data_IF_295803675584
#
_entry.id   IF_295803675584
#
_cell.length_a   1.000
_cell.length_b   1.000
_cell.length_c   1.000
_cell.angle_alpha   90.00
_cell.angle_beta   90.00
_cell.angle_gamma   90.00
#
_symmetry.space_group_name_H-M   'P 1'
#
loop_
_entity.id
_entity.type
_entity.pdbx_description
1 polymer ?
#
# COMPACT_ATOMS: atom_id res chain seq x y z
N UNK A 1 39.63 -3.50 10.44
CA UNK A 1 38.41 -3.63 11.64
C UNK A 1 37.07 -3.75 10.43
N UNK A 2 36.70 -5.31 10.65
CA UNK A 2 35.30 -5.57 10.98
C UNK A 2 34.56 -4.04 10.64
N UNK A 3 34.08 -3.93 9.30
CA UNK A 3 32.61 -2.95 9.72
C UNK A 3 31.72 -3.59 9.56
N UNK A 4 31.23 -3.05 10.42
CA UNK A 4 29.21 -3.23 10.29
C UNK A 4 28.55 -2.65 9.95
N UNK A 5 28.47 -2.01 8.45
CA UNK A 5 27.87 -0.39 8.46
C UNK A 5 26.46 -0.81 8.47
N UNK A 6 25.53 -2.16 8.04
CA UNK A 6 24.35 -2.21 8.40
C UNK A 6 23.67 -1.72 10.12
N UNK A 7 24.50 -2.44 10.60
CA UNK A 7 24.42 -2.75 12.51
C UNK A 7 24.54 -0.99 13.10
N UNK A 8 25.79 -0.71 12.29
CA UNK A 8 26.33 0.72 12.59
C UNK A 8 25.21 1.85 12.19
N UNK A 9 24.61 1.51 10.82
CA UNK A 9 23.76 2.63 10.34
C UNK A 9 22.31 2.65 11.08
N UNK A 10 22.14 1.27 11.75
CA UNK A 10 20.83 1.13 12.34
C UNK A 10 20.96 1.38 13.76
N UNK A 11 22.10 1.38 14.16
CA UNK A 11 22.32 1.86 15.60
C UNK A 11 22.39 2.96 15.80
N UNK A 12 23.08 4.10 14.72
CA UNK A 12 23.11 5.34 14.38
C UNK A 12 22.01 6.13 14.40
N UNK A 13 20.55 5.43 13.82
CA UNK A 13 19.56 5.70 13.57
C UNK A 13 18.09 6.02 14.73
N UNK A 14 18.61 4.82 15.32
CA UNK A 14 18.29 4.48 16.67
C UNK A 14 18.71 5.35 17.64
N UNK A 15 19.61 5.84 17.88
CA UNK A 15 20.44 6.91 18.35
C UNK A 15 19.98 8.33 18.00
N UNK A 16 19.53 8.46 17.23
CA UNK A 16 18.94 9.90 16.50
C UNK A 16 17.42 10.23 17.12
N UNK A 17 16.81 9.17 17.72
CA UNK A 17 15.60 9.16 18.26
C UNK A 17 14.66 9.85 17.67
N UNK A 18 14.46 9.79 15.82
CA UNK A 18 13.82 10.40 15.09
C UNK A 18 12.38 10.16 15.56
N UNK A 19 11.45 11.16 15.14
CA UNK A 19 10.17 10.70 15.63
C UNK A 19 9.37 10.44 14.22
N UNK A 20 8.77 9.43 14.22
CA UNK A 20 8.30 8.41 13.12
C UNK A 20 6.90 8.76 12.86
N UNK A 21 6.61 9.73 11.52
CA UNK A 21 5.26 9.59 10.79
C UNK A 21 5.37 8.67 9.69
N UNK A 22 5.73 7.37 9.76
CA UNK A 22 5.85 6.53 8.30
C UNK A 22 5.36 5.37 9.15
N UNK A 23 5.50 4.58 8.16
CA UNK A 23 5.30 2.52 8.74
C UNK A 23 6.78 2.47 9.03
N UNK A 24 6.93 1.28 10.03
CA UNK A 24 5.63 0.55 10.57
C UNK A 24 5.15 1.09 11.59
N UNK A 25 3.81 0.70 11.46
CA UNK A 25 2.65 1.01 12.65
C UNK A 25 3.00 0.90 13.95
N UNK A 26 3.93 -0.05 14.66
CA UNK A 26 4.38 -0.44 15.92
C UNK A 26 5.25 1.00 16.72
N UNK A 27 5.22 1.84 15.84
CA UNK A 27 6.70 3.29 15.71
C UNK A 27 7.37 2.98 16.45
N UNK A 28 9.15 1.79 16.22
CA UNK A 28 9.98 2.00 16.52
C UNK A 28 9.77 0.39 18.26
N UNK A 29 8.85 0.11 18.23
CA UNK A 29 7.94 -1.12 19.25
C UNK A 29 7.59 -0.44 20.26
N UNK A 30 6.82 1.09 20.29
CA UNK A 30 6.20 1.24 21.23
C UNK A 30 5.08 0.72 21.26
N UNK A 31 4.54 0.38 19.98
CA UNK A 31 2.89 -0.31 20.23
C UNK A 31 2.40 -1.34 20.96
N UNK A 32 3.89 -2.04 21.06
CA UNK A 32 3.83 -3.33 21.95
C UNK A 32 3.88 -3.02 23.32
N UNK A 33 4.20 -1.80 24.05
CA UNK A 33 4.56 -0.91 25.41
C UNK A 33 3.33 -0.43 25.78
N UNK A 34 2.39 -0.99 25.07
CA UNK A 34 1.26 0.17 25.49
C UNK A 34 -0.06 -0.52 26.66
N UNK A 35 0.46 -1.94 26.59
CA UNK A 35 -0.17 -2.81 27.26
C UNK A 35 0.89 -3.87 28.06
N UNK A 36 0.45 -4.79 28.97
CA UNK A 36 0.69 -5.46 29.92
C UNK A 36 1.16 -6.94 29.37
N UNK A 37 0.56 -7.53 27.53
CA UNK A 37 0.53 -8.27 26.77
C UNK A 37 1.60 -8.46 25.95
N UNK A 38 1.41 -6.86 25.24
CA UNK A 38 2.66 -6.53 24.34
C UNK A 38 3.82 -6.44 24.80
N UNK A 39 3.96 -5.73 26.17
CA UNK A 39 5.11 -5.70 27.03
C UNK A 39 5.80 -7.24 27.43
N UNK A 40 5.50 -8.21 27.85
CA UNK A 40 5.72 -9.52 28.33
C UNK A 40 6.35 -10.27 26.99
N UNK A 41 5.25 -9.88 25.47
CA UNK A 41 5.75 -10.24 24.35
C UNK A 41 6.86 -9.84 24.10
N UNK A 42 7.25 -8.57 24.21
CA UNK A 42 8.39 -7.64 23.55
C UNK A 42 9.79 -7.94 24.62
N UNK A 43 9.41 -8.21 26.19
CA UNK A 43 10.55 -8.84 26.83
C UNK A 43 11.01 -10.23 26.46
N UNK A 44 10.03 -10.96 25.91
CA UNK A 44 10.55 -12.68 25.62
C UNK A 44 10.79 -12.69 24.02
N UNK A 45 10.92 -11.63 22.90
CA UNK A 45 10.79 -11.34 21.79
C UNK A 45 12.12 -12.75 21.16
N UNK A 46 13.06 -12.68 21.99
CA UNK A 46 14.51 -13.76 21.46
C UNK A 46 14.15 -14.61 21.70
N UNK A 47 13.60 -15.16 23.03
CA UNK A 47 12.99 -16.42 23.24
C UNK A 47 11.74 -17.16 22.26
N UNK A 48 11.22 -16.38 21.94
CA UNK A 48 10.27 -16.80 21.21
C UNK A 48 10.29 -17.22 19.20
N UNK A 49 11.24 -17.25 18.83
CA UNK A 49 11.99 -17.45 17.86
C UNK A 49 12.44 -18.65 17.81
N UNK A 50 11.32 -19.76 18.05
CA UNK A 50 10.92 -20.70 17.85
C UNK A 50 10.60 -21.67 16.67
N UNK A 51 10.65 -22.90 16.11
CA UNK A 51 10.32 -23.36 15.00
C UNK A 51 9.24 -24.39 15.37
N UNK A 52 9.03 -24.85 14.48
CA UNK A 52 7.53 -25.98 14.51
C UNK A 52 7.69 -27.41 15.39
N UNK A 53 7.68 -27.52 16.76
CA UNK A 53 7.97 -28.34 18.13
C UNK A 53 6.80 -28.88 18.55
N UNK A 54 6.66 -29.95 19.01
CA UNK A 54 5.75 -30.13 19.80
C UNK A 54 5.64 -29.15 21.51
N UNK A 55 4.06 -28.90 21.74
CA UNK A 55 3.54 -28.08 22.19
C UNK A 55 3.31 -26.48 21.28
N UNK A 56 3.71 -26.80 20.52
CA UNK A 56 3.39 -25.12 19.09
C UNK A 56 3.11 -25.96 17.63
N UNK A 57 1.97 -25.23 16.88
CA UNK A 57 1.47 -25.07 15.75
C UNK A 57 1.98 -24.91 14.80
N UNK A 58 1.93 -26.29 13.74
CA UNK A 58 2.62 -26.09 12.45
C UNK A 58 1.73 -25.15 11.56
N UNK A 59 1.86 -23.89 10.67
CA UNK A 59 1.50 -23.17 10.12
C UNK A 59 0.81 -23.65 8.89
N UNK A 60 1.51 -24.79 8.25
CA UNK A 60 0.60 -25.46 7.04
C UNK A 60 -0.17 -26.48 7.51
N UNK A 61 -0.27 -26.65 8.32
CA UNK A 61 -1.12 -27.91 9.22
C UNK A 61 -1.91 -27.34 10.49
N UNK A 62 -2.60 -26.12 10.83
CA UNK A 62 -3.07 -25.56 11.95
C UNK A 62 -3.84 -26.42 12.71
N UNK A 63 -3.49 -26.78 13.60
CA UNK A 63 -4.67 -27.49 14.30
C UNK A 63 -5.04 -27.10 15.76
N UNK A 64 -4.08 -26.57 16.09
CA UNK A 64 -4.07 -25.57 17.81
C UNK A 64 -4.63 -24.13 17.65
N UNK A 65 -2.87 -23.87 18.41
CA UNK A 65 -2.93 -22.57 18.66
C UNK A 65 -3.21 -21.05 17.31
N UNK A 66 -1.97 -21.31 15.96
CA UNK A 66 -2.50 -20.92 14.83
C UNK A 66 -3.91 -21.03 14.66
N UNK A 67 -4.68 -22.14 14.45
CA UNK A 67 -5.53 -22.01 14.37
C UNK A 67 -7.11 -21.38 14.93
N UNK A 68 -6.54 -21.42 16.41
CA UNK A 68 -7.33 -20.33 17.32
C UNK A 68 -7.04 -18.97 16.75
N UNK A 69 -5.74 -18.61 16.86
CA UNK A 69 -5.89 -17.40 16.51
C UNK A 69 -6.28 -16.71 15.37
N UNK A 70 -6.07 -17.42 14.27
CA UNK A 70 -6.86 -17.31 12.85
C UNK A 70 -7.99 -17.52 12.94
N UNK A 71 -8.76 -18.02 13.09
CA UNK A 71 -10.49 -18.22 13.81
C UNK A 71 -10.88 -16.59 14.39
N UNK A 72 -10.06 -16.33 15.45
CA UNK A 72 -9.93 -15.17 16.35
C UNK A 72 -10.27 -13.88 15.16
N UNK A 73 -9.06 -14.30 14.37
CA UNK A 73 -8.91 -13.10 13.54
C UNK A 73 -10.16 -13.32 12.18
N UNK A 74 -10.58 -14.27 11.85
CA UNK A 74 -12.10 -14.24 11.23
C UNK A 74 -13.17 -13.48 11.21
N UNK A 75 -13.01 -13.70 13.14
CA UNK A 75 -13.90 -13.05 13.61
C UNK A 75 -14.47 -11.77 13.42
N UNK A 76 -13.01 -11.43 13.59
CA UNK A 76 -13.03 -9.67 14.09
C UNK A 76 -12.83 -9.18 12.56
N UNK A 77 -12.38 -9.40 11.57
CA UNK A 77 -12.34 -9.34 9.93
C UNK A 77 -14.33 -9.40 9.47
N UNK A 78 -14.53 -10.54 9.76
CA UNK A 78 -16.02 -10.72 9.68
C UNK A 78 -15.64 -11.78 8.01
N UNK A 79 -14.99 -12.17 8.23
CA UNK A 79 -14.39 -13.18 6.63
C UNK A 79 -14.87 -14.51 7.58
N UNK A 80 -14.91 -15.21 6.29
CA UNK A 80 -15.50 -16.82 6.40
C UNK A 80 -14.09 -17.57 6.87
N UNK A 81 -12.32 -17.02 6.44
CA UNK A 81 -11.28 -17.72 6.83
C UNK A 81 -9.67 -16.86 6.80
N UNK A 82 -9.43 -16.57 7.75
CA UNK A 82 -7.95 -15.61 7.39
C UNK A 82 -7.37 -16.63 7.50
N UNK A 83 -5.56 -15.89 7.29
CA UNK A 83 -4.53 -16.03 7.01
C UNK A 83 -3.76 -15.33 7.65
N UNK A 84 -2.35 -16.10 8.81
CA UNK A 84 -1.24 -15.03 8.47
C UNK A 84 -0.17 -15.46 7.59
N UNK A 85 0.15 -14.14 7.17
CA UNK A 85 0.95 -14.07 5.88
C UNK A 85 2.55 -13.50 6.40
N UNK A 86 3.66 -14.43 6.80
CA UNK A 86 5.15 -14.17 6.91
C UNK A 86 5.81 -13.41 5.76
N UNK A 87 5.81 -13.65 4.87
CA UNK A 87 5.95 -12.94 3.55
C UNK A 87 5.53 -12.07 2.78
N UNK A 88 4.26 -11.51 3.71
CA UNK A 88 4.00 -10.39 3.43
C UNK A 88 2.49 -10.11 2.60
N UNK A 89 2.21 -8.69 2.11
CA UNK A 89 1.32 -8.75 1.45
C UNK A 89 1.38 -9.62 -0.15
N UNK A 90 2.78 -9.00 -0.82
CA UNK A 90 3.65 -9.89 -1.98
C UNK A 90 2.85 -10.98 -2.26
N UNK A 91 3.12 -12.30 -0.85
CA UNK A 91 2.19 -13.55 -0.76
C UNK A 91 0.96 -13.76 -0.86
N UNK A 92 0.17 -12.55 -0.19
CA UNK A 92 -1.23 -13.06 -0.31
C UNK A 92 -1.94 -12.44 -1.52
N UNK A 93 -0.98 -11.14 -2.13
CA UNK A 93 -1.69 -11.01 -3.64
C UNK A 93 -1.38 -11.63 -4.38
N UNK A 94 -0.26 -12.97 -4.66
CA UNK A 94 -0.35 -13.87 -5.38
C UNK A 94 -1.42 -15.19 -5.16
N UNK A 95 -1.18 -15.41 -3.73
CA UNK A 95 -2.46 -16.73 -3.27
C UNK A 95 -3.72 -16.49 -3.95
N UNK A 96 -4.46 -14.42 -3.51
CA UNK A 96 -5.57 -14.63 -4.45
C UNK A 96 -5.45 -14.43 -6.05
N UNK A 97 -4.25 -14.35 -6.38
CA UNK A 97 -4.71 -14.24 -7.96
C UNK A 97 -4.62 -15.88 -8.49
N UNK A 98 -3.80 -16.84 -8.10
CA UNK A 98 -3.16 -18.12 -8.61
C UNK A 98 -4.48 -18.85 -8.21
N UNK A 99 -5.08 -18.62 -7.00
CA UNK A 99 -6.63 -19.41 -6.27
C UNK A 99 -7.56 -19.03 -7.22
N UNK A 100 -7.58 -17.72 -8.09
CA UNK A 100 -8.68 -17.39 -8.67
C UNK A 100 -8.78 -17.73 -9.65
N UNK A 101 -7.69 -17.83 -10.09
CA UNK A 101 -7.91 -17.19 -12.03
C UNK A 101 -6.79 -18.56 -12.54
N UNK A 102 -7.54 -18.77 -13.58
CA UNK A 102 -6.91 -19.98 -14.77
C UNK A 102 -5.64 -19.25 -15.63
N UNK A 103 -4.77 -19.80 -15.95
CA UNK A 103 -3.75 -19.44 -17.27
C UNK A 103 -4.54 -18.95 -18.42
N UNK A 104 -4.44 -17.63 -18.73
CA UNK A 104 -4.92 -16.97 -20.21
C UNK A 104 -6.18 -16.36 -19.94
N UNK A 105 -6.99 -16.61 -18.21
CA UNK A 105 -8.25 -15.48 -18.43
C UNK A 105 -7.88 -13.99 -18.11
N UNK A 106 -9.08 -13.82 -18.74
CA UNK A 106 -9.20 -12.22 -18.67
C UNK A 106 -9.60 -11.54 -17.80
N UNK A 107 -8.79 -10.60 -16.87
CA UNK A 107 -9.29 -9.79 -15.78
C UNK A 107 -9.38 -8.37 -15.95
N UNK A 108 -9.89 -7.73 -15.01
CA UNK A 108 -10.28 -6.13 -15.19
C UNK A 108 -9.19 -5.86 -13.51
N UNK A 109 -8.28 -4.66 -14.28
CA UNK A 109 -7.09 -4.43 -12.78
C UNK A 109 -7.26 -2.68 -12.83
N UNK A 110 -6.82 -2.87 -11.55
CA UNK A 110 -6.39 -0.97 -11.19
C UNK A 110 -5.24 -0.68 -11.70
N UNK A 111 -5.43 0.04 -12.18
CA UNK A 111 -3.61 0.70 -13.08
C UNK A 111 -2.44 0.90 -11.72
N UNK A 112 -3.37 1.57 -11.05
CA UNK A 112 -2.53 1.85 -9.73
C UNK A 112 -2.25 0.50 -8.93
N UNK A 113 -2.45 -0.59 -8.73
CA UNK A 113 -1.82 -1.62 -8.30
C UNK A 113 -0.26 -1.84 -7.97
N UNK A 114 -0.13 -2.10 -6.45
CA UNK A 114 1.32 -2.31 -6.71
C UNK A 114 1.98 -3.88 -7.15
N UNK A 115 3.19 -3.68 -7.54
CA UNK A 115 3.82 -4.43 -8.22
C UNK A 115 3.95 -5.66 -8.28
N UNK A 116 3.48 -6.10 -7.08
CA UNK A 116 2.74 -8.05 -7.05
C UNK A 116 1.69 -8.20 -7.60
N UNK A 117 0.76 -7.55 -7.87
CA UNK A 117 -0.48 -7.63 -8.73
C UNK A 117 0.17 -8.07 -9.69
N UNK A 118 0.93 -7.14 -10.34
CA UNK A 118 1.55 -7.29 -11.91
C UNK A 118 2.25 -8.22 -11.82
N UNK A 119 3.14 -9.21 -11.33
CA UNK A 119 4.12 -10.25 -10.56
C UNK A 119 2.98 -11.41 -10.92
N UNK A 120 2.03 -11.20 -10.63
CA UNK A 120 1.11 -12.49 -10.33
C UNK A 120 0.25 -12.63 -11.70
N UNK A 121 0.09 -11.27 -12.60
CA UNK A 121 -0.55 -11.34 -13.88
C UNK A 121 0.42 -11.79 -14.92
N UNK A 122 1.86 -11.57 -14.38
CA UNK A 122 3.14 -12.02 -15.49
C UNK A 122 3.10 -13.44 -15.20
N UNK A 123 3.10 -14.23 -13.97
CA UNK A 123 3.11 -15.41 -13.57
C UNK A 123 2.36 -16.60 -14.07
N UNK A 124 1.26 -15.58 -13.95
CA UNK A 124 -0.31 -16.40 -14.32
C UNK A 124 -0.75 -16.21 -15.65
N UNK A 125 0.38 -15.56 -16.30
CA UNK A 125 -0.18 -14.95 -17.83
C UNK A 125 -1.48 -14.84 -18.01
N UNK A 126 -2.01 -13.49 -17.17
CA UNK A 126 -3.62 -13.04 -17.27
C UNK A 126 -3.41 -12.03 -18.52
N UNK A 127 -4.72 -11.78 -19.01
CA UNK A 127 -5.20 -11.00 -20.11
C UNK A 127 -5.38 -9.69 -19.29
N UNK A 128 -4.85 -8.54 -18.75
CA UNK A 128 -5.70 -7.09 -17.99
C UNK A 128 -6.02 -6.73 -18.89
N UNK A 129 -7.11 -6.10 -18.16
CA UNK A 129 -7.51 -5.09 -18.67
C UNK A 129 -7.83 -3.54 -18.14
N UNK A 130 -7.18 -2.49 -18.19
CA UNK A 130 -6.70 -1.50 -17.18
C UNK A 130 -7.88 -0.63 -16.76
N UNK A 131 -8.11 -0.53 -15.22
CA UNK A 131 -8.89 0.65 -15.16
C UNK A 131 -8.24 2.09 -15.29
N UNK A 132 -8.33 3.18 -15.36
CA UNK A 132 -7.65 3.99 -15.02
C UNK A 132 -8.38 4.93 -13.97
N UNK A 133 -7.14 5.78 -13.44
CA UNK A 133 -7.26 6.50 -12.28
C UNK A 133 -7.35 7.74 -12.30
N UNK A 134 -7.99 9.30 -11.72
CA UNK A 134 -8.32 10.39 -11.67
C UNK A 134 -7.10 10.75 -11.22
N UNK A 135 -6.39 11.48 -11.85
CA UNK A 135 -5.16 12.50 -10.96
C UNK A 135 -6.12 13.83 -10.69
N UNK A 136 -6.22 14.05 -9.26
CA UNK A 136 -6.85 15.73 -9.26
C UNK A 136 -5.65 16.66 -9.45
N UNK A 137 -6.68 17.83 -10.72
CA UNK A 137 -6.28 18.67 -10.65
C UNK A 137 -5.71 20.09 -9.87
N UNK A 138 -6.15 20.03 -8.74
CA UNK A 138 -5.83 21.10 -7.47
C UNK A 138 -4.48 20.45 -6.60
N UNK A 139 -4.52 19.41 -6.49
CA UNK A 139 -3.68 18.55 -5.58
C UNK A 139 -2.78 18.10 -6.22
N UNK A 140 -3.13 17.89 -7.36
CA UNK A 140 -1.64 17.21 -8.24
C UNK A 140 -1.19 15.64 -7.63
N UNK A 141 -1.97 14.97 -7.22
CA UNK A 141 -1.93 13.92 -6.56
C UNK A 141 -2.97 12.37 -7.39
N UNK A 142 -2.44 11.21 -7.63
CA UNK A 142 -3.52 10.72 -7.46
C UNK A 142 -4.30 10.24 -6.81
N UNK A 143 -6.03 10.29 -7.37
CA UNK A 143 -7.08 10.22 -6.12
C UNK A 143 -7.33 9.44 -6.00
N UNK A 144 -8.18 8.19 -6.98
CA UNK A 144 -8.62 7.00 -6.67
C UNK A 144 -9.05 6.92 -8.17
N UNK A 145 -9.94 5.28 -8.48
CA UNK A 145 -10.03 4.59 -9.61
C UNK A 145 -11.05 5.78 -10.09
N UNK A 146 -10.73 5.88 -11.42
CA UNK A 146 -12.42 6.29 -12.30
C UNK A 146 -13.50 5.10 -12.41
N UNK A 147 -14.70 6.07 -11.38
CA UNK A 147 -16.12 4.87 -11.48
C UNK A 147 -16.52 5.07 -12.90
N UNK A 148 -16.82 6.16 -13.49
CA UNK A 148 -17.03 5.96 -14.73
C UNK A 148 -16.26 5.42 -15.93
N UNK A 149 -14.82 5.10 -16.11
CA UNK A 149 -14.31 4.53 -16.86
C UNK A 149 -14.47 2.87 -16.02
N UNK A 150 -14.24 2.65 -14.99
CA UNK A 150 -14.54 1.46 -14.18
C UNK A 150 -16.08 0.77 -14.67
N UNK A 151 -17.28 1.15 -14.53
CA UNK A 151 -18.31 0.66 -15.73
C UNK A 151 -18.34 0.96 -16.84
N UNK A 152 -17.90 1.25 -17.75
CA UNK A 152 -17.78 1.19 -18.73
C UNK A 152 -16.80 -0.37 -19.79
N UNK A 153 -15.67 0.12 -18.52
CA UNK A 153 -14.42 -1.19 -18.66
C UNK A 153 -15.31 -2.85 -18.70
N UNK A 154 -16.26 -2.98 -17.66
CA UNK A 154 -16.89 -4.14 -17.08
C UNK A 154 -18.00 -4.22 -18.28
N UNK A 155 -18.46 -3.20 -18.75
CA UNK A 155 -19.18 -3.28 -19.42
C UNK A 155 -19.24 -4.04 -21.13
N UNK A 156 -17.77 -3.69 -21.28
CA UNK A 156 -17.40 -3.85 -22.67
C UNK A 156 -16.41 -5.39 -22.54
N UNK A 157 -16.16 -5.86 -21.34
CA UNK A 157 -15.68 -7.27 -21.16
C UNK A 157 -16.11 -8.33 -20.44
N UNK A 158 -17.31 -8.89 -20.77
CA UNK A 158 -18.27 -9.47 -19.84
C UNK A 158 -17.73 -10.73 -19.52
N UNK A 159 -16.69 -10.91 -21.01
CA UNK A 159 -15.72 -12.40 -20.47
C UNK A 159 -14.46 -12.38 -19.46
N UNK A 160 -14.37 -11.14 -18.86
CA UNK A 160 -13.58 -11.40 -17.51
C UNK A 160 -14.12 -12.13 -16.85
N UNK A 161 -13.16 -12.47 -15.79
CA UNK A 161 -13.72 -13.83 -14.96
C UNK A 161 -13.09 -13.21 -12.86
N UNK A 162 -12.52 -11.89 -13.29
CA UNK A 162 -12.46 -11.37 -11.67
C UNK A 162 -11.65 -9.83 -11.91
N UNK A 163 -11.78 -9.03 -10.74
CA UNK A 163 -11.17 -7.72 -10.48
C UNK A 163 -10.35 -7.52 -9.87
N UNK A 164 -9.09 -6.88 -9.88
CA UNK A 164 -8.29 -6.73 -8.63
C UNK A 164 -8.31 -5.23 -8.84
N UNK A 165 -8.38 -4.73 -7.67
CA UNK A 165 -8.27 -3.30 -7.12
C UNK A 165 -7.73 -2.72 -5.83
N UNK A 166 -6.88 -1.27 -5.47
CA UNK A 166 -6.23 -1.34 -4.32
C UNK A 166 -7.12 -0.54 -3.34
N UNK A 167 -7.88 -1.03 -2.35
CA UNK A 167 -8.42 -0.22 -1.10
C UNK A 167 -7.98 -0.37 0.18
N UNK A 168 -7.67 0.99 0.47
CA UNK A 168 -7.49 2.24 -0.04
C UNK A 168 -6.30 2.40 -1.09
N UNK A 169 -6.14 3.71 -1.53
CA UNK A 169 -4.99 3.54 -2.50
C UNK A 169 -3.66 3.89 -1.50
N UNK A 170 -2.61 4.62 -1.79
CA UNK A 170 -1.34 4.65 -1.03
C UNK A 170 -1.89 6.01 -0.23
N UNK A 171 -2.76 6.90 -0.60
CA UNK A 171 -3.09 8.63 -0.31
C UNK A 171 -3.99 8.37 1.18
N UNK A 172 -4.63 7.05 1.08
CA UNK A 172 -5.56 6.75 2.11
C UNK A 172 -7.07 7.37 1.45
N UNK A 173 -7.48 7.42 0.38
CA UNK A 173 -8.39 7.48 -0.56
C UNK A 173 -9.33 6.62 -0.56
N UNK A 174 -10.18 6.31 -1.02
CA UNK A 174 -11.31 5.17 -0.20
C UNK A 174 -12.38 5.09 -1.68
N UNK A 175 -12.59 4.29 -2.48
CA UNK A 175 -13.63 4.37 -3.35
C UNK A 175 -14.96 3.44 -2.77
N UNK A 176 -16.14 3.21 -3.71
CA UNK A 176 -17.20 2.90 -3.07
C UNK A 176 -17.09 1.40 -3.70
N UNK A 177 -16.44 0.79 -2.79
CA UNK A 177 -16.33 -0.71 -3.32
C UNK A 177 -17.45 -1.52 -3.08
N UNK A 178 -18.88 -1.20 -2.72
CA UNK A 178 -19.84 -2.11 -2.51
C UNK A 178 -20.58 -1.90 -4.01
N UNK A 179 -20.89 -0.68 -4.75
CA UNK A 179 -21.26 -0.61 -5.69
C UNK A 179 -19.70 -0.98 -6.80
N UNK A 180 -18.73 -1.66 -6.75
CA UNK A 180 -18.19 -2.22 -7.29
C UNK A 180 -18.65 -4.13 -7.21
N UNK A 181 -18.82 -4.32 -5.93
CA UNK A 181 -19.43 -5.47 -6.26
C UNK A 181 -20.69 -5.85 -6.88
N UNK A 182 -21.59 -5.05 -6.35
CA UNK A 182 -22.64 -5.11 -7.11
C UNK A 182 -22.67 -5.14 -8.32
N UNK A 183 -21.78 -4.76 -9.04
CA UNK A 183 -21.63 -4.90 -10.84
C UNK A 183 -21.28 -5.85 -10.92
N UNK A 184 -19.81 -6.16 -10.41
CA UNK A 184 -19.46 -7.61 -10.69
C UNK A 184 -19.85 -8.49 -10.60
N UNK A 185 -20.90 -8.90 -9.35
CA UNK A 185 -22.04 -10.22 -9.41
C UNK A 185 -22.50 -10.08 -10.76
N UNK A 186 -23.31 -8.64 -11.10
CA UNK A 186 -24.22 -8.94 -12.33
C UNK A 186 -23.53 -9.69 -13.66
N UNK A 187 -22.26 -9.24 -13.57
CA UNK A 187 -21.17 -10.15 -14.46
C UNK A 187 -20.43 -11.38 -14.21
N UNK A 188 -20.82 -11.78 -12.81
CA UNK A 188 -20.04 -13.47 -12.59
C UNK A 188 -18.98 -13.24 -11.91
N UNK A 189 -18.24 -11.81 -11.73
CA UNK A 189 -16.79 -11.47 -11.38
C UNK A 189 -16.39 -11.49 -10.37
N UNK A 190 -15.34 -12.21 -9.76
CA UNK A 190 -14.75 -12.32 -8.69
C UNK A 190 -14.09 -10.61 -8.22
N UNK A 191 -14.18 -10.41 -7.08
CA UNK A 191 -13.14 -8.65 -6.49
C UNK A 191 -12.58 -9.37 -5.65
N UNK A 192 -11.65 -8.63 -6.12
CA UNK A 192 -9.83 -9.20 -5.12
C UNK A 192 -9.44 -7.69 -4.89
N UNK A 193 -9.41 -7.76 -3.35
CA UNK A 193 -8.78 -6.28 -3.47
C UNK A 193 -7.53 -6.35 -2.38
N UNK A 194 -6.11 -5.44 -2.65
CA UNK A 194 -5.21 -5.77 -2.37
C UNK A 194 -5.73 -4.14 -1.31
N UNK A 195 -5.71 -4.69 0.11
CA UNK A 195 -6.22 -3.00 0.90
C UNK A 195 -4.81 -3.40 2.01
N UNK A 196 -3.35 -3.41 1.56
CA UNK A 196 -2.31 -3.34 2.01
C UNK A 196 -2.26 -2.00 3.24
N UNK A 197 -2.60 -0.88 2.52
CA UNK A 197 -3.12 0.17 3.63
C UNK A 197 -4.11 0.57 4.67
N UNK A 198 -5.06 -0.90 4.68
CA UNK A 198 -6.03 -0.83 4.88
C UNK A 198 -6.71 -1.64 6.13
N UNK A 199 -5.14 -2.16 6.99
CA UNK A 199 -5.50 -3.18 7.84
C UNK A 199 -6.26 -2.56 9.31
N UNK A 200 -6.10 -1.62 9.38
CA UNK A 200 -7.10 -0.96 10.75
C UNK A 200 -8.70 -0.71 10.57
N UNK A 201 -8.68 -0.60 9.64
CA UNK A 201 -10.51 -0.52 9.00
C UNK A 201 -11.43 -1.64 9.60
N UNK A 202 -12.43 -0.71 10.30
CA UNK A 202 -13.03 -1.35 10.56
C UNK A 202 -12.91 -2.19 12.47
N UNK A 203 -11.66 -0.87 12.55
CA UNK A 203 -11.70 -1.00 14.37
C UNK A 203 -12.36 0.26 15.06
N UNK A 204 -12.72 1.45 13.85
CA UNK A 204 -13.39 1.72 14.95
C UNK A 204 -14.91 2.40 13.77
N UNK A 205 -15.49 3.30 14.27
CA UNK A 205 -16.47 3.41 13.22
C UNK A 205 -16.42 4.79 12.64
N UNK A 206 -15.53 5.23 12.43
CA UNK A 206 -14.79 6.93 12.22
C UNK A 206 -13.76 6.37 10.99
N UNK A 207 -13.35 5.85 11.10
CA UNK A 207 -12.62 4.74 10.20
C UNK A 207 -13.16 4.25 8.86
N UNK A 208 -12.59 4.47 7.81
CA UNK A 208 -13.55 3.33 6.44
C UNK A 208 -13.82 1.74 6.65
N UNK A 209 -14.83 1.26 6.33
CA UNK A 209 -14.87 -0.46 6.31
C UNK A 209 -13.83 -0.88 5.73
N UNK A 210 -13.67 -2.24 6.25
CA UNK A 210 -12.94 -3.51 5.88
C UNK A 210 -13.53 -3.67 4.80
N UNK A 211 -12.83 -3.85 3.54
CA UNK A 211 -13.48 -4.21 2.12
C UNK A 211 -14.32 -5.80 2.00
N UNK A 212 -13.65 -6.89 2.83
CA UNK A 212 -13.76 -7.99 3.73
C UNK A 212 -15.45 -8.15 3.46
N UNK A 213 -15.88 -7.07 4.83
CA UNK A 213 -16.87 -6.63 5.41
C UNK A 213 -18.07 -6.06 4.35
N UNK A 214 -17.20 -5.78 3.57
CA UNK A 214 -18.04 -4.91 2.30
C UNK A 214 -18.95 -6.44 1.56
N UNK A 215 -17.89 -7.16 1.35
CA UNK A 215 -18.51 -8.51 0.57
C UNK A 215 -17.21 -9.07 -1.18
N UNK A 216 -16.20 -8.42 -0.15
CA UNK A 216 -15.27 -8.80 -1.63
C UNK A 216 -14.83 -9.88 -1.22
N UNK A 217 -14.63 -10.83 -2.61
CA UNK A 217 -14.61 -12.52 -2.51
C UNK A 217 -13.32 -12.69 -1.47
N UNK A 218 -11.90 -11.80 -1.99
CA UNK A 218 -10.84 -12.29 -1.02
C UNK A 218 -10.03 -10.44 -0.70
N UNK A 219 -9.31 -10.73 0.24
CA UNK A 219 -8.84 -9.17 1.07
C UNK A 219 -7.35 -9.52 1.46
N UNK A 220 -6.12 -8.96 0.79
CA UNK A 220 -4.90 -8.88 1.83
C UNK A 220 -4.61 -7.63 2.12
N UNK A 221 -4.32 -7.88 3.62
CA UNK A 221 -3.48 -6.38 4.78
C UNK A 221 -2.66 -6.31 4.61
N UNK A 222 -1.50 -5.39 4.85
CA UNK A 222 -0.31 -5.75 5.50
C UNK A 222 -0.46 -5.03 7.28
N UNK A 223 -0.60 -6.12 8.20
CA UNK A 223 -0.26 -5.59 9.54
C UNK A 223 0.55 -4.73 10.11
N UNK A 224 1.99 -4.98 9.19
CA UNK A 224 3.01 -3.93 9.66
C UNK A 224 2.84 -2.33 9.59
N UNK A 225 2.33 -2.34 8.67
CA UNK A 225 1.90 -0.73 7.85
C UNK A 225 0.88 -0.02 9.16
N UNK A 226 0.04 -0.06 9.63
CA UNK A 226 -0.87 0.70 10.47
C UNK A 226 -1.35 -0.27 11.74
N UNK A 227 -0.80 -1.47 11.58
CA UNK A 227 -0.97 -1.89 13.06
C UNK A 227 0.30 -2.30 13.81
N UNK A 228 0.34 -2.47 15.26
CA UNK A 228 1.35 -2.91 15.80
C UNK A 228 2.23 -4.34 15.28
N UNK A 229 2.66 -4.58 14.66
CA UNK A 229 3.11 -5.68 13.95
C UNK A 229 4.62 -5.64 13.16
N UNK A 230 5.11 -6.31 13.07
CA UNK A 230 6.76 -6.59 12.20
C UNK A 230 6.51 -6.53 10.91
N UNK A 231 7.37 -5.96 10.27
CA UNK A 231 7.79 -5.41 9.14
C UNK A 231 7.65 -7.18 8.49
N UNK A 232 7.02 -7.09 7.13
CA UNK A 232 6.98 -8.52 6.40
C UNK A 232 5.87 -9.19 7.18
N UNK A 233 4.71 -8.62 7.88
CA UNK A 233 3.37 -9.25 8.11
C UNK A 233 2.08 -8.65 7.45
N UNK A 234 1.46 -9.75 7.10
CA UNK A 234 0.17 -9.41 6.49
C UNK A 234 -1.17 -10.18 6.94
N UNK A 235 -2.72 -10.29 6.69
CA UNK A 235 -3.43 -11.01 6.47
C UNK A 235 -4.22 -11.37 5.07
N UNK A 236 -4.44 -12.74 4.90
CA UNK A 236 -5.43 -12.77 3.55
C UNK A 236 -6.81 -13.55 4.46
N UNK A 237 -7.81 -12.98 4.03
CA UNK A 237 -8.98 -12.58 4.38
C UNK A 237 -9.88 -12.68 2.69
N UNK A 238 -10.81 -14.19 3.48
CA UNK A 238 -11.62 -15.02 2.09
C UNK A 238 -12.75 -15.02 3.06
N UNK A 239 -13.92 -14.85 1.90
CA UNK A 239 -15.17 -14.72 2.06
C UNK A 239 -16.05 -15.91 1.68
N UNK A 240 -15.28 -16.56 0.39
CA UNK A 240 -16.32 -17.90 -0.23
C UNK A 240 -15.64 -18.83 0.02
N UNK A 241 -16.26 -20.52 0.78
CA UNK A 241 -16.07 -21.37 1.58
C UNK A 241 -15.42 -22.50 -0.39
N UNK A 242 -15.93 -22.09 -1.37
CA UNK A 242 -15.98 -22.86 -2.55
C UNK A 242 -14.15 -22.86 -2.76
N UNK A 243 -13.40 -21.39 -2.68
CA UNK A 243 -12.24 -20.85 -2.45
C UNK A 243 -10.91 -21.73 -1.91
N UNK A 244 -11.98 -21.82 -0.52
CA UNK A 244 -10.49 -22.85 0.65
C UNK A 244 -9.86 -23.47 0.29
N UNK A 245 -10.28 -24.02 -0.25
CA UNK A 245 -9.14 -25.25 -1.05
C UNK A 245 -8.32 -24.92 -1.78
N UNK A 246 -8.37 -23.92 -2.80
CA UNK A 246 -7.36 -23.58 -3.64
C UNK A 246 -6.60 -22.78 -3.03
N UNK A 247 -7.38 -22.15 -1.86
CA UNK A 247 -6.22 -21.20 -1.22
C UNK A 247 -5.31 -21.82 -0.14
N UNK A 248 -5.88 -22.77 0.41
CA UNK A 248 -4.67 -23.54 1.12
C UNK A 248 -3.94 -24.18 0.80
N UNK A 249 -4.19 -24.65 -0.83
CA UNK A 249 -2.74 -24.82 -1.93
C UNK A 249 -1.57 -24.36 -2.35
N UNK A 250 -2.35 -22.70 -2.38
CA UNK A 250 -1.45 -21.76 -3.18
C UNK A 250 -0.60 -20.92 -2.14
N UNK A 251 -1.43 -20.76 -0.76
CA UNK A 251 -0.67 -20.81 0.93
C UNK A 251 0.45 -21.15 0.72
N UNK A 252 0.67 -22.66 0.73
CA UNK A 252 1.41 -23.13 1.13
C UNK A 252 2.70 -23.56 -0.30
N UNK A 253 2.11 -22.98 -1.28
CA UNK A 253 3.32 -22.74 -2.36
C UNK A 253 3.84 -21.37 -2.11
N UNK A 254 2.90 -20.58 -1.52
CA UNK A 254 3.38 -19.08 -1.81
C UNK A 254 3.89 -18.63 -0.22
N UNK A 255 4.20 -19.62 0.87
CA UNK A 255 4.34 -18.97 2.13
C UNK A 255 5.81 -20.12 2.43
N UNK A 256 6.64 -19.50 3.49
CA UNK A 256 7.51 -20.37 4.19
C UNK A 256 7.76 -21.11 4.71
N UNK A 257 8.25 -22.32 3.88
CA UNK A 257 8.14 -23.70 5.22
C UNK A 257 8.76 -23.83 6.62
N UNK A 258 9.13 -22.64 7.14
CA UNK A 258 10.02 -22.49 8.23
C UNK A 258 9.15 -20.69 8.59
N UNK A 259 7.87 -20.30 9.34
CA UNK A 259 7.56 -19.81 10.08
C UNK A 259 7.89 -18.91 10.55
N UNK A 260 8.33 -17.48 10.88
CA UNK A 260 8.75 -16.99 11.84
C UNK A 260 7.89 -16.76 12.91
N UNK A 261 7.82 -17.68 14.23
CA UNK A 261 6.76 -17.59 14.89
C UNK A 261 6.68 -15.78 15.73
N UNK A 262 7.68 -15.49 15.90
CA UNK A 262 7.61 -13.44 16.40
C UNK A 262 6.61 -12.62 14.93
N UNK A 263 6.92 -13.25 14.04
CA UNK A 263 5.82 -12.42 12.85
C UNK A 263 4.42 -13.04 13.36
N UNK A 264 4.10 -14.27 13.27
CA UNK A 264 2.72 -14.66 13.90
C UNK A 264 2.17 -14.45 15.17
N UNK A 265 3.27 -13.97 16.22
CA UNK A 265 2.53 -13.73 17.69
C UNK A 265 2.25 -12.14 17.25
N UNK A 266 3.51 -11.14 17.23
CA UNK A 266 2.83 -9.84 16.68
C UNK A 266 1.84 -9.36 15.78
N UNK A 267 1.68 -10.39 14.89
CA UNK A 267 0.29 -10.34 14.40
C UNK A 267 -1.03 -10.75 15.04
N UNK A 268 -1.12 -11.56 15.52
CA UNK A 268 -1.95 -12.49 16.74
C UNK A 268 -1.70 -11.00 17.73
N UNK A 269 -1.18 -10.26 18.61
CA UNK A 269 -1.08 -9.22 19.43
C UNK A 269 -1.81 -8.16 18.85
N UNK A 270 -1.35 -7.73 17.32
CA UNK A 270 -1.82 -6.62 16.58
C UNK A 270 -3.57 -6.95 16.32
N UNK A 271 -4.08 -8.20 16.14
CA UNK A 271 -5.74 -8.38 16.10
C UNK A 271 -5.75 -8.37 17.51
N UNK A 272 -5.79 -9.27 18.42
CA UNK A 272 -5.92 -8.75 19.71
C UNK A 272 -5.98 -7.06 20.48
N UNK A 273 -4.83 -6.16 19.82
CA UNK A 273 -5.14 -5.26 20.39
C UNK A 273 -6.17 -4.06 19.80
N UNK A 274 -6.76 -4.63 18.32
CA UNK A 274 -7.81 -4.13 17.80
C UNK A 274 -9.19 -4.43 18.05
N UNK A 275 -8.94 -5.64 18.67
CA UNK A 275 -10.67 -5.84 19.22
C UNK A 275 -10.43 -5.52 20.78
N UNK A 276 -9.79 -5.39 21.70
CA UNK A 276 -9.84 -4.89 23.22
C UNK A 276 -10.08 -2.88 23.02
N UNK A 277 -9.06 -2.25 22.15
CA UNK A 277 -8.56 -1.52 22.15
C UNK A 277 -8.51 -0.29 21.44
N UNK A 278 -8.99 -1.14 20.17
CA UNK A 278 -8.75 -0.48 18.53
C UNK A 278 -10.19 0.25 18.85
N UNK A 279 -10.95 0.39 19.25
CA UNK A 279 -11.94 1.35 19.25
C UNK A 279 -12.19 2.60 19.58
N UNK A 280 -11.44 2.75 21.26
CA UNK A 280 -10.82 3.77 21.98
C UNK A 280 -10.09 4.47 21.17
N UNK A 281 -8.95 3.44 20.69
CA UNK A 281 -7.75 3.84 20.72
C UNK A 281 -7.78 4.96 19.23
N UNK A 282 -8.07 4.56 18.09
CA UNK A 282 -8.65 5.23 17.09
C UNK A 282 -9.45 6.29 17.37
N UNK A 283 -10.48 6.31 18.47
CA UNK A 283 -10.72 7.63 18.36
C UNK A 283 -10.12 8.66 19.12
N UNK A 284 -9.53 8.59 19.89
CA UNK A 284 -8.42 9.67 20.51
C UNK A 284 -7.57 9.68 19.24
N UNK A 285 -7.23 8.92 18.72
CA UNK A 285 -5.80 9.40 17.40
C UNK A 285 -6.60 10.45 16.31
N UNK A 286 -7.77 10.47 16.16
CA UNK A 286 -8.58 10.89 15.22
C UNK A 286 -9.23 12.05 15.71
N UNK A 287 -9.26 12.23 17.18
CA UNK A 287 -9.75 13.75 17.77
C UNK A 287 -8.60 14.59 17.60
N UNK A 288 -7.28 13.68 18.30
CA UNK A 288 -5.70 14.39 18.40
C UNK A 288 -5.24 14.92 16.83
N UNK A 289 -5.22 14.03 15.30
CA UNK A 289 -5.26 14.00 14.07
C UNK A 289 -5.79 15.51 13.62
N UNK A 290 -7.52 15.70 13.70
CA UNK A 290 -8.52 16.76 14.08
C UNK A 290 -7.90 18.32 14.74
N UNK A 291 -7.93 18.09 15.71
CA UNK A 291 -6.70 19.16 16.39
C UNK A 291 -5.69 19.54 16.30
N UNK A 292 -4.41 19.11 15.77
CA UNK A 292 -3.13 19.42 14.90
C UNK A 292 -3.57 20.33 13.66
N UNK A 293 -4.47 19.03 12.60
CA UNK A 293 -5.15 19.75 11.07
C UNK A 293 -5.08 21.21 11.02
N UNK A 294 -6.32 21.20 12.18
CA UNK A 294 -7.36 22.75 12.36
C UNK A 294 -5.42 23.62 12.41
N UNK A 295 -4.77 23.54 13.41
CA UNK A 295 -3.66 24.40 13.48
C UNK A 295 -2.76 24.35 11.94
N UNK A 296 -2.67 23.69 11.10
CA UNK A 296 -1.69 23.32 10.06
C UNK A 296 -2.48 23.92 9.33
N UNK A 297 -3.53 23.73 8.93
CA UNK A 297 -4.16 24.71 7.61
C UNK A 297 -4.27 26.40 7.80
N UNK A 298 -3.60 26.69 9.44
CA UNK A 298 -3.25 28.12 9.42
C UNK A 298 -2.15 28.52 9.01
N UNK A 299 -1.35 27.57 8.73
CA UNK A 299 -0.24 28.39 7.48
C UNK A 299 -0.01 28.37 6.23
N UNK A 300 0.43 29.97 5.96
CA UNK A 300 0.21 29.86 4.55
C UNK A 300 0.80 28.62 3.67
N UNK A 301 0.14 29.00 2.58
CA UNK A 301 0.62 27.85 1.43
C UNK A 301 0.79 26.62 1.84
N UNK A 302 -0.12 25.92 3.10
CA UNK A 302 0.18 24.63 3.44
C UNK A 302 -1.66 24.43 3.49
N UNK A 303 -2.18 23.28 3.10
CA UNK A 303 -3.53 22.87 3.13
C UNK A 303 -3.32 20.94 3.76
N UNK A 304 -4.42 20.56 4.11
CA UNK A 304 -4.27 19.30 4.26
C UNK A 304 -6.03 18.66 3.85
N UNK A 305 -5.43 17.73 2.46
CA UNK A 305 -6.80 17.06 2.03
C UNK A 305 -7.91 16.63 2.82
N UNK A 306 -9.15 17.66 2.99
CA UNK A 306 -10.42 16.79 3.47
C UNK A 306 -11.16 15.41 3.30
N UNK A 307 -11.75 15.03 4.02
CA UNK A 307 -12.42 14.20 4.08
C UNK A 307 -13.90 14.61 3.17
N UNK A 308 -14.53 16.03 2.70
CA UNK A 308 -15.53 16.91 2.28
C UNK A 308 -15.21 16.65 1.04
N UNK A 309 -13.38 16.88 0.76
CA UNK A 309 -13.55 17.64 -0.31
C UNK A 309 -12.94 16.09 -1.46
N UNK A 310 -12.97 14.69 -1.02
CA UNK A 310 -12.65 13.22 -1.79
C UNK A 310 -14.08 13.10 -2.03
N UNK A 311 -15.52 13.62 -1.08
CA UNK A 311 -16.56 13.05 -1.12
C UNK A 311 -17.32 13.96 -2.82
N UNK A 312 -16.99 12.94 -3.26
CA UNK A 312 -17.86 13.25 -4.74
C UNK A 312 -19.14 12.26 -5.33
N UNK A 313 -19.68 12.64 -6.80
CA UNK A 313 -21.13 11.51 -6.78
C UNK A 313 -20.46 10.25 -6.40
N UNK A 314 -19.51 9.51 -6.78
CA UNK A 314 -19.51 8.70 -6.10
C UNK A 314 -18.81 7.98 -5.04
N UNK A 315 -19.28 8.83 -3.84
CA UNK A 315 -18.48 8.69 -2.55
C UNK A 315 -17.76 7.97 -1.87
N UNK A 316 -16.33 8.60 -2.64
CA UNK A 316 -15.31 7.95 -1.95
C UNK A 316 -15.17 8.68 -0.48
N UNK A 317 -14.29 8.26 0.27
CA UNK A 317 -13.76 8.15 1.32
C UNK A 317 -12.42 8.18 1.11
N UNK A 318 -11.88 8.74 3.07
CA UNK A 318 -10.69 9.28 3.24
C UNK A 318 -10.39 8.92 4.22
N UNK A 319 -9.37 7.95 4.75
CA UNK A 319 -8.45 7.38 5.70
C UNK A 319 -8.71 8.70 7.28
N UNK A 320 -8.90 9.17 8.07
CA UNK A 320 -8.69 10.27 8.84
C UNK A 320 -7.54 10.10 9.83
N UNK A 321 -6.75 8.71 9.74
CA UNK A 321 -5.20 8.13 10.41
C UNK A 321 -3.98 9.19 9.47
N UNK A 322 -4.65 10.02 8.58
CA UNK A 322 -3.32 10.23 7.36
C UNK A 322 -3.25 11.68 7.11
N UNK A 323 -2.10 12.69 6.89
CA UNK A 323 -2.34 14.06 6.43
C UNK A 323 -1.84 13.41 4.92
N UNK A 324 -2.57 14.13 4.24
CA UNK A 324 -2.36 14.04 2.75
C UNK A 324 -1.72 15.32 2.77
N UNK A 325 -0.52 16.38 3.35
CA UNK A 325 0.00 17.35 3.58
C UNK A 325 0.00 18.23 2.34
N UNK A 326 -0.17 19.20 1.75
CA UNK A 326 -0.50 20.03 -0.28
C UNK A 326 0.34 21.24 0.15
N UNK A 327 1.05 21.45 -0.80
CA UNK A 327 1.33 22.76 -0.70
C UNK A 327 1.05 23.09 -2.11
N UNK A 328 0.83 24.31 -1.67
CA UNK A 328 0.66 25.63 -2.67
C UNK A 328 1.44 25.50 -4.42
N UNK A 329 0.74 25.49 -5.83
CA UNK A 329 1.58 25.24 -6.66
C UNK A 329 2.84 26.21 -6.56
N UNK A 330 3.73 25.80 -6.93
CA UNK A 330 5.34 26.59 -7.14
C UNK A 330 6.33 26.38 -5.94
N UNK A 331 6.12 25.38 -4.66
CA UNK A 331 6.16 25.00 -3.65
C UNK A 331 6.76 23.07 -3.79
N UNK A 332 7.50 22.82 -3.38
CA UNK A 332 8.26 21.56 -3.80
C UNK A 332 7.97 20.55 -2.30
N UNK A 333 7.20 19.72 -3.23
CA UNK A 333 7.42 18.69 -1.58
C UNK A 333 8.35 17.88 -1.00
N UNK A 334 9.13 17.85 -1.86
CA UNK A 334 10.33 16.81 -1.71
C UNK A 334 11.31 17.54 -0.53
N UNK A 335 11.72 18.96 -1.09
CA UNK A 335 12.64 19.95 -0.27
C UNK A 335 11.63 19.72 1.37
N UNK A 336 10.29 19.90 0.94
CA UNK A 336 9.86 19.74 2.65
C UNK A 336 9.90 18.23 3.25
N UNK A 337 9.91 17.57 2.93
CA UNK A 337 9.88 16.26 3.33
C UNK A 337 11.55 16.32 3.82
N UNK A 338 12.56 16.37 2.90
CA UNK A 338 14.63 16.34 3.36
C UNK A 338 14.24 17.81 4.61
N UNK A 339 13.60 18.71 4.76
CA UNK A 339 13.61 19.37 5.91
C UNK A 339 13.31 19.11 6.79
N UNK A 340 12.53 18.08 7.17
CA UNK A 340 11.20 17.24 7.90
C UNK A 340 12.13 16.64 8.66
N UNK A 341 13.26 15.58 7.64
CA UNK A 341 14.00 14.57 8.29
C UNK A 341 15.17 15.21 8.80
N UNK A 342 15.46 16.75 8.58
CA UNK A 342 16.68 17.14 8.83
C UNK A 342 16.69 17.79 10.35
N UNK A 343 15.07 17.77 10.68
CA UNK A 343 15.03 18.01 12.40
C UNK A 343 13.87 16.80 12.78
N UNK A 344 14.67 15.94 12.43
CA UNK A 344 14.01 14.23 13.10
C UNK A 344 13.05 14.19 12.68
N UNK A 345 12.11 14.43 11.39
CA UNK A 345 10.79 13.97 11.32
C UNK A 345 11.03 12.52 10.01
N UNK A 346 10.49 11.74 10.10
CA UNK A 346 10.53 10.41 9.18
C UNK A 346 9.26 10.63 7.97
N UNK A 347 8.27 11.48 7.61
CA UNK A 347 7.32 11.54 6.44
C UNK A 347 7.39 9.95 6.09
N UNK A 348 5.94 9.57 5.59
CA UNK A 348 5.98 8.41 4.39
C UNK A 348 6.42 8.80 3.08
N UNK A 349 6.34 9.19 2.62
CA UNK A 349 6.84 9.70 1.56
C UNK A 349 6.36 11.29 0.77
N UNK A 350 6.68 12.28 -0.24
CA UNK A 350 6.15 13.02 -1.03
C UNK A 350 6.05 12.94 -2.45
N UNK A 351 5.45 13.48 -2.73
CA UNK A 351 5.37 13.83 -4.82
C UNK A 351 5.68 15.45 -4.33
N UNK A 352 5.56 16.04 -5.72
CA UNK A 352 6.00 17.56 -6.38
C UNK A 352 4.92 18.29 -5.16
N UNK A 353 3.95 18.27 -5.19
CA UNK A 353 3.70 19.24 -4.24
C UNK A 353 2.70 18.15 -2.75
N UNK A 354 2.87 16.90 -2.69
CA UNK A 354 1.88 16.21 -1.43
C UNK A 354 3.37 16.00 -0.68
N UNK A 355 3.04 15.77 0.41
CA UNK A 355 3.78 15.10 1.66
C UNK A 355 2.23 14.12 2.77
N UNK A 356 2.83 12.73 2.63
CA UNK A 356 2.13 11.83 3.05
C UNK A 356 2.83 11.34 4.73
N UNK A 357 1.97 12.08 5.54
CA UNK A 357 1.95 11.31 6.93
C UNK A 357 0.91 10.25 7.42
N UNK A 358 1.64 9.30 7.90
CA UNK A 358 0.63 7.71 8.65
C UNK A 358 0.89 7.80 10.31
N UNK A 359 -0.41 8.05 10.26
CA UNK A 359 -0.46 7.69 11.78
C UNK A 359 -1.09 6.63 12.12
N UNK A 360 -0.62 6.51 13.80
CA UNK A 360 -1.28 5.11 14.90
C UNK A 360 -1.89 5.37 15.63
N UNK A 361 -2.65 4.66 16.68
CA UNK A 361 -2.62 5.13 18.12
C UNK A 361 -1.38 4.95 19.06
N UNK A 362 -0.27 4.81 18.32
CA UNK A 362 1.17 4.73 19.32
C UNK A 362 2.26 6.18 18.91
N UNK A 363 1.53 6.66 17.83
CA UNK A 363 1.58 8.42 18.13
C UNK A 363 1.41 9.21 19.32
N UNK A 364 2.08 9.89 20.09
CA UNK A 364 1.58 10.68 21.39
C UNK A 364 1.29 12.59 20.65
N UNK A 365 0.63 13.01 21.59
CA UNK A 365 0.31 14.39 21.38
C UNK A 365 1.52 15.35 21.46
N UNK A 366 2.81 15.30 21.87
CA UNK A 366 3.89 16.16 22.17
C UNK A 366 4.81 15.64 20.63
N UNK A 367 4.82 14.17 19.90
CA UNK A 367 5.06 14.11 18.35
C UNK A 367 3.86 15.13 17.66
N UNK A 368 2.99 15.07 18.15
CA UNK A 368 2.10 16.15 16.80
C UNK A 368 1.99 17.67 16.88
N UNK A 369 2.69 17.87 18.37
CA UNK A 369 3.02 19.35 18.40
C UNK A 369 4.44 19.60 17.81
N UNK A 370 5.28 18.81 18.06
CA UNK A 370 6.57 18.94 17.66
C UNK A 370 6.28 19.33 16.05
N UNK A 371 5.14 18.45 15.14
CA UNK A 371 5.84 18.33 13.88
C UNK A 371 4.61 19.45 13.38
N UNK A 372 3.68 20.12 14.12
CA UNK A 372 3.36 21.84 14.08
C UNK A 372 4.21 22.69 14.12
N UNK A 373 5.00 22.75 14.95
CA UNK A 373 5.89 23.74 15.29
C UNK A 373 7.08 23.57 14.00
N UNK A 374 7.42 22.80 14.06
CA UNK A 374 8.67 22.27 12.59
C UNK A 374 8.15 22.98 11.55
N UNK A 375 6.69 22.42 11.42
CA UNK A 375 5.86 23.32 9.96
C UNK A 375 5.91 24.74 9.78
N UNK A 376 5.52 25.20 11.50
CA UNK A 376 5.20 26.69 11.14
C UNK A 376 6.42 27.17 11.10
N UNK A 377 7.27 27.17 11.66
CA UNK A 377 8.84 27.57 11.74
C UNK A 377 9.76 27.51 10.34
N UNK A 378 9.10 27.01 9.60
CA UNK A 378 9.60 26.46 8.45
C UNK A 378 9.38 27.74 7.71
N UNK A 379 10.71 28.17 6.96
CA UNK A 379 10.49 28.88 5.61
C UNK A 379 10.43 28.43 4.26
N UNK A 380 8.83 28.43 3.80
CA UNK A 380 8.04 27.68 2.71
C UNK A 380 9.24 28.51 1.26
N UNK A 381 9.30 29.31 1.91
CA UNK A 381 9.94 30.91 0.48
C UNK A 381 10.68 29.55 0.18
N UNK A 382 11.62 28.98 0.55
CA UNK A 382 13.08 28.34 0.13
C UNK A 382 12.82 26.74 -0.36
N UNK A 383 11.90 26.56 -0.84
CA UNK A 383 10.98 25.42 -1.05
C UNK A 383 10.89 26.12 -2.43
N UNK A 384 10.49 27.30 -3.46
CA UNK A 384 10.08 27.34 -4.54
C UNK A 384 10.59 26.86 -5.47
N UNK A 385 10.15 26.53 -6.37
CA UNK A 385 10.76 25.78 -7.62
C UNK A 385 10.01 25.66 -9.25
N UNK A 386 10.90 26.05 -10.00
CA UNK A 386 9.78 25.65 -11.70
C UNK A 386 9.22 24.41 -11.63
N UNK A 387 7.62 24.11 -11.69
CA UNK A 387 7.37 23.41 -11.38
C UNK A 387 6.89 22.09 -12.74
N UNK A 388 7.45 20.88 -12.63
CA UNK A 388 6.74 19.57 -13.66
C UNK A 388 5.17 19.78 -13.22
N UNK A 389 3.86 19.99 -13.22
CA UNK A 389 2.97 19.41 -13.33
C UNK A 389 2.81 17.70 -13.42
N UNK A 390 2.14 16.96 -12.76
CA UNK A 390 2.12 15.44 -13.09
C UNK A 390 1.37 15.59 -14.74
N UNK A 391 1.26 15.17 -15.09
CA UNK A 391 0.52 14.99 -17.20
C UNK A 391 -0.51 14.74 -16.64
N UNK A 392 -1.44 15.77 -16.57
CA UNK A 392 -2.79 15.82 -16.82
C UNK A 392 -4.01 14.62 -17.38
N UNK A 393 -3.02 14.45 -18.66
CA UNK A 393 -3.78 13.25 -19.57
C UNK A 393 -2.93 12.25 -19.21
N UNK A 394 -2.98 11.44 -18.07
CA UNK A 394 -2.26 10.20 -18.18
C UNK A 394 -3.53 9.13 -18.69
N UNK A 395 -3.19 8.61 -19.84
CA UNK A 395 -3.84 7.45 -20.55
C UNK A 395 -2.97 6.11 -20.41
N UNK A 396 -3.66 5.07 -20.38
CA UNK A 396 -3.17 3.93 -20.06
C UNK A 396 -2.31 3.38 -21.55
N UNK A 397 -1.34 2.93 -20.99
CA UNK A 397 -0.08 2.61 -22.54
C UNK A 397 -0.82 1.42 -23.48
N UNK A 398 -0.33 1.91 -24.65
CA UNK A 398 -0.87 0.75 -25.40
C UNK A 398 0.18 -0.44 -24.98
N UNK A 399 -0.78 -1.89 -24.35
CA UNK A 399 -0.26 -3.19 -24.55
C UNK A 399 -0.05 -3.69 -26.37
N UNK A 400 1.69 -3.75 -26.24
CA UNK A 400 1.87 -3.79 -27.94
C UNK A 400 2.01 -5.60 -27.91
N UNK A 401 2.90 -6.40 -26.80
CA UNK A 401 2.55 -7.82 -26.40
C UNK A 401 2.30 -7.60 -25.14
N UNK A 402 1.78 -9.00 -24.69
CA UNK A 402 1.54 -9.98 -23.06
C UNK A 402 2.63 -9.70 -22.65
N UNK A 403 2.75 -9.07 -21.32
CA UNK A 403 3.87 -8.73 -20.53
C UNK A 403 4.57 -10.24 -20.12
N UNK A 404 3.82 -11.28 -20.26
CA UNK A 404 4.72 -12.35 -20.04
C UNK A 404 5.36 -13.08 -21.25
N UNK A 405 5.01 -12.34 -21.90
CA UNK A 405 5.99 -12.76 -23.69
C UNK A 405 6.81 -12.07 -23.64
N UNK A 406 7.22 -10.75 -22.83
CA UNK A 406 8.33 -9.78 -23.00
C UNK A 406 9.36 -10.25 -21.97
N UNK A 407 9.09 -10.61 -21.14
CA UNK A 407 10.00 -11.72 -19.91
C UNK A 407 11.20 -12.21 -20.91
N UNK A 408 10.83 -12.74 -22.02
CA UNK A 408 11.61 -14.22 -22.51
C UNK A 408 12.45 -13.28 -23.98
N UNK A 409 11.96 -12.16 -23.94
CA UNK A 409 12.21 -11.46 -25.32
C UNK A 409 13.89 -10.70 -25.43
N UNK A 410 14.33 -10.89 -26.07
CA UNK A 410 16.21 -9.68 -26.54
C UNK A 410 15.66 -8.27 -25.83
N UNK A 411 16.54 -7.79 -25.04
CA UNK A 411 16.15 -7.06 -24.60
C UNK A 411 17.74 -5.98 -24.30
N UNK A 412 17.40 -4.45 -24.99
CA UNK A 412 18.95 -3.27 -24.96
C UNK A 412 18.22 -2.05 -24.05
N UNK A 413 19.41 -1.61 -23.61
CA UNK A 413 19.00 -0.53 -23.03
C UNK A 413 19.22 0.63 -23.77
N UNK A 414 18.62 1.91 -23.91
CA UNK A 414 18.57 3.07 -24.88
C UNK A 414 18.42 4.08 -23.98
N UNK A 415 18.62 5.43 -24.14
CA UNK A 415 17.99 6.92 -23.64
C UNK A 415 17.11 6.93 -23.66
N UNK A 416 16.42 7.66 -22.58
CA UNK A 416 14.79 7.64 -22.19
C UNK A 416 14.03 8.02 -23.10
N UNK A 417 14.61 9.18 -23.98
CA UNK A 417 14.52 10.13 -25.21
C UNK A 417 14.39 8.85 -26.20
N UNK A 418 15.20 8.42 -26.49
CA UNK A 418 15.50 6.96 -27.80
C UNK A 418 14.53 5.79 -27.98
N UNK A 419 13.63 5.87 -26.55
CA UNK A 419 12.66 4.62 -26.33
C UNK A 419 11.24 5.27 -27.02
N UNK A 420 11.05 6.51 -27.01
CA UNK A 420 9.61 6.47 -27.65
C UNK A 420 9.26 5.97 -29.39
N UNK A 421 7.91 4.97 -29.16
CA UNK A 421 7.69 4.25 -29.97
C UNK A 421 8.12 2.91 -29.73
N UNK A 422 9.27 2.65 -28.92
CA UNK A 422 10.00 1.46 -28.60
C UNK A 422 8.95 0.34 -27.34
N UNK A 423 8.54 -1.08 -28.08
CA UNK A 423 8.22 -1.82 -26.29
C UNK A 423 9.10 -1.87 -25.25
N UNK A 424 8.56 -1.58 -23.95
CA UNK A 424 9.20 -1.53 -23.07
C UNK A 424 9.68 -2.59 -22.40
N UNK A 425 10.78 -3.37 -22.15
CA UNK A 425 11.39 -4.36 -21.97
C UNK A 425 11.30 -4.84 -20.38
N UNK A 426 11.39 -4.13 -19.76
CA UNK A 426 11.63 -3.73 -17.92
C UNK A 426 10.18 -3.37 -17.41
N UNK A 427 9.48 -3.63 -16.17
CA UNK A 427 8.50 -2.59 -15.41
C UNK A 427 9.32 -1.86 -15.13
N UNK A 428 9.04 -0.56 -15.15
CA UNK A 428 9.78 1.02 -14.84
C UNK A 428 8.78 1.38 -13.76
N UNK A 429 8.81 2.01 -12.35
CA UNK A 429 8.38 1.78 -11.26
C UNK A 429 8.94 2.67 -10.48
N UNK A 430 8.40 3.67 -10.33
CA UNK A 430 8.70 4.78 -8.84
C UNK A 430 8.68 4.34 -7.90
N UNK A 431 9.90 4.70 -7.31
CA UNK A 431 9.82 3.97 -5.65
C UNK A 431 9.98 4.93 -4.40
N UNK A 432 9.21 5.02 -3.43
CA UNK A 432 7.76 4.92 -3.19
C UNK A 432 6.79 5.67 -4.45
N UNK A 433 5.55 5.07 -4.72
CA UNK A 433 4.61 4.28 -3.46
C UNK A 433 5.00 2.85 -4.56
N UNK A 434 5.73 2.57 -5.72
CA UNK A 434 5.55 1.31 -6.26
C UNK A 434 4.63 1.14 -7.32
N UNK A 435 4.29 1.86 -7.69
CA UNK A 435 3.08 1.62 -9.12
C UNK A 435 3.96 2.08 -10.07
N UNK A 436 3.66 1.09 -11.29
CA UNK A 436 4.25 0.98 -12.59
C UNK A 436 3.78 2.49 -13.32
N UNK A 437 4.73 3.16 -14.03
CA UNK A 437 4.12 3.99 -15.13
C UNK A 437 3.85 3.36 -16.24
N UNK A 438 5.07 2.51 -16.17
CA UNK A 438 5.08 1.61 -17.52
C UNK A 438 4.99 0.26 -17.34
N UNK A 439 4.79 -1.21 -17.93
CA UNK A 439 4.91 -2.05 -17.48
C UNK A 439 5.57 -2.60 -19.11
N UNK A 440 6.40 -3.78 -18.45
CA UNK A 440 6.88 -4.60 -20.13
C UNK A 440 5.88 -5.06 -21.05
N UNK A 441 6.29 -4.54 -22.65
CA UNK A 441 5.35 -5.32 -23.10
C UNK A 441 4.01 -4.32 -23.97
N UNK A 442 4.61 -2.89 -23.01
CA UNK A 442 3.47 -1.79 -23.75
C UNK A 442 4.48 -0.49 -24.35
N UNK A 443 3.69 0.11 -25.24
CA UNK A 443 4.74 1.31 -26.04
C UNK A 443 5.24 1.97 -25.20
N UNK A 444 6.05 2.46 -25.03
CA UNK A 444 6.62 3.99 -24.59
C UNK A 444 6.04 4.93 -25.45
N UNK A 445 5.14 5.95 -25.06
CA UNK A 445 5.16 7.61 -25.71
C UNK A 445 5.96 8.28 -24.88
N UNK A 446 5.24 9.58 -25.73
CA UNK A 446 5.89 10.40 -25.05
C UNK A 446 5.28 10.89 -23.51
N UNK A 447 3.90 10.93 -23.06
CA UNK A 447 3.47 10.95 -22.02
C UNK A 447 4.04 10.07 -20.86
N UNK A 448 4.85 8.72 -21.04
CA UNK A 448 5.55 8.35 -20.41
C UNK A 448 6.87 8.73 -20.30
N UNK A 449 7.62 9.30 -21.38
CA UNK A 449 8.48 9.87 -21.40
C UNK A 449 8.64 11.43 -20.06
N UNK A 450 7.41 12.11 -20.44
CA UNK A 450 7.60 12.92 -19.67
C UNK A 450 7.13 12.83 -18.07
N UNK A 451 6.86 11.62 -17.80
CA UNK A 451 6.68 11.27 -16.72
C UNK A 451 7.50 11.00 -15.53
N UNK A 452 8.72 10.03 -16.70
CA UNK A 452 9.66 9.70 -15.94
C UNK A 452 10.99 10.94 -15.53
N UNK A 453 10.57 11.42 -16.86
CA UNK A 453 11.39 13.36 -16.20
C UNK A 453 11.16 13.66 -15.10
N UNK A 454 9.92 14.27 -14.54
CA UNK A 454 9.02 14.31 -13.55
C UNK A 454 9.70 13.63 -12.77
N UNK A 455 9.60 12.18 -11.96
CA UNK A 455 9.52 11.47 -10.90
C UNK A 455 11.81 11.82 -11.09
N UNK A 456 12.62 11.77 -12.23
CA UNK A 456 13.95 11.99 -11.74
C UNK A 456 14.24 13.57 -11.32
N UNK A 457 13.30 14.52 -11.80
CA UNK A 457 13.54 15.82 -11.59
C UNK A 457 13.21 15.78 -10.33
N UNK A 458 12.09 14.85 -9.72
CA UNK A 458 11.74 14.97 -8.12
C UNK A 458 12.79 14.03 -7.63
N UNK A 459 13.80 13.72 -7.73
CA UNK A 459 14.85 13.06 -7.20
C UNK A 459 14.63 11.60 -6.67
N UNK A 460 13.52 10.57 -7.59
CA UNK A 460 12.25 9.66 -7.38
C UNK A 460 13.35 8.45 -7.45
N UNK A 461 13.68 7.68 -6.56
CA UNK A 461 14.24 6.18 -6.67
C UNK A 461 13.18 5.85 -8.26
N UNK A 462 13.90 5.41 -8.98
CA UNK A 462 12.82 4.40 -10.15
C UNK A 462 13.81 3.28 -10.64
N UNK A 463 12.98 2.17 -10.45
CA UNK A 463 13.25 1.29 -10.45
C UNK A 463 12.89 0.68 -12.20
N UNK A 464 13.89 -0.01 -12.67
CA UNK A 464 13.95 -0.24 -14.25
C UNK A 464 14.48 0.95 -15.12
N UNK A 465 15.16 1.80 -14.31
CA UNK A 465 15.62 3.16 -15.03
C UNK A 465 17.13 3.04 -14.44
N UNK A 466 18.11 3.08 -15.28
CA UNK A 466 19.67 2.92 -14.83
C UNK A 466 20.39 3.70 -15.88
N UNK A 467 20.88 4.84 -14.85
CA UNK A 467 22.49 5.74 -15.45
C UNK A 467 20.87 6.60 -16.77
N UNK A 468 20.18 6.69 -16.84
CA UNK A 468 19.15 7.65 -17.50
C UNK A 468 18.65 6.80 -19.05
N UNK A 469 19.38 5.22 -18.54
CA UNK A 469 18.31 4.39 -19.53
C UNK A 469 17.68 3.75 -19.40
N UNK A 470 16.68 3.07 -20.07
CA UNK A 470 15.48 2.52 -20.05
C UNK A 470 15.51 0.86 -20.64
N UNK A 471 15.10 0.12 -20.32
CA UNK A 471 15.09 -1.42 -20.89
C UNK A 471 14.05 -1.85 -22.26
N UNK A 472 14.23 -1.67 -23.43
CA UNK A 472 13.42 -1.92 -24.53
C UNK A 472 13.57 -3.58 -24.93
N UNK A 473 12.54 -3.37 -25.79
CA UNK A 473 12.99 -5.15 -27.02
C UNK A 473 13.73 -4.76 -27.73
N UNK A 474 14.24 -5.81 -28.21
CA UNK A 474 15.09 -5.96 -29.74
C UNK A 474 14.35 -6.24 -30.94
#
# INVERSE_FOLDING_TARGET
MSKLPLVEGVLKYVKEHNISFSMPGHKNGRGFLTTAEGKELMDNFISCDITEVHGVDNLHKAEGIIKESTELLSKFYGSEKSYFLVNGSTSGNLIMIFSSFNEGEKIIVDRNCHKSVFNGIIMRKLKPVYVKNIIDGKYNAPFSIDMEHFFKVIKENKDAKGIILTYPNYYGVCFNIEEVIKEARKNNMKVLIDSAHGAHFGANSKLPSSAIKMGADMVVVSAHKTLPSLTQTAFLHINNKEDIDKVNFYFNCFSSTSPSYLFMCSMDYSRYYLQNYGEKAYDDLIELADKYKAEIEKIDHVSIISREYVKTKYQYDLDPTRYILNLEKGYNGNLLLDYLREKGIQCEMSDTYNLILIFSPFNNEEEFKYLYKTLRECDLSKFKFNSIDLVSNYHIPHVEIPPYEAVERKKKKVKIYEAIGCICGENVIPYPPGIPIIMMGEIIDKDIVHMLEYYIENHTDILGIYEDKITILE
#
